data_IF_663206314292
#
_entry.id   IF_663206314292
#
_cell.length_a   1.000
_cell.length_b   1.000
_cell.length_c   1.000
_cell.angle_alpha   90.00
_cell.angle_beta   90.00
_cell.angle_gamma   90.00
#
_symmetry.space_group_name_H-M   'P 1'
#
loop_
_entity.id
_entity.type
_entity.pdbx_description
1 polymer ?
#
# COMPACT_ATOMS: atom_id res chain seq x y z
N UNK A 1 -10.75 -0.78 -5.92
CA UNK A 1 -9.62 0.26 -5.53
C UNK A 1 -10.78 1.56 -4.92
N UNK A 2 -10.13 1.88 -4.00
CA UNK A 2 -11.06 3.19 -3.57
C UNK A 2 -9.78 4.83 -3.48
N UNK A 3 -10.69 5.67 -3.57
CA UNK A 3 -10.26 6.76 -3.65
C UNK A 3 -10.02 7.64 -2.07
N UNK A 4 -9.21 7.96 -2.01
CA UNK A 4 -9.07 8.32 -0.40
C UNK A 4 -8.71 10.23 -0.10
N UNK A 5 -9.72 10.76 -0.33
CA UNK A 5 -9.51 12.20 -0.17
C UNK A 5 -8.65 12.52 1.12
N UNK A 6 -7.70 13.08 1.28
CA UNK A 6 -7.33 13.39 2.47
C UNK A 6 -6.63 15.23 2.40
N UNK A 7 -6.38 15.97 3.35
CA UNK A 7 -6.22 17.30 3.98
C UNK A 7 -4.84 16.93 3.67
N UNK A 8 -4.05 17.59 3.20
CA UNK A 8 -2.60 17.71 3.51
C UNK A 8 -2.21 19.00 3.38
N UNK A 9 -1.00 20.03 4.24
CA UNK A 9 -0.56 20.81 4.62
C UNK A 9 0.74 21.28 3.29
N UNK A 10 0.57 22.82 3.12
CA UNK A 10 1.77 23.09 1.84
C UNK A 10 2.78 22.37 2.09
N UNK A 11 3.41 22.10 3.41
CA UNK A 11 4.92 21.76 3.37
C UNK A 11 4.82 20.61 2.85
N UNK A 12 4.29 19.67 3.40
CA UNK A 12 4.08 17.97 3.11
C UNK A 12 3.63 18.14 1.72
N UNK A 13 2.99 18.72 1.01
CA UNK A 13 2.16 19.07 -0.19
C UNK A 13 3.15 19.15 -0.89
N UNK A 14 4.31 20.05 -1.43
CA UNK A 14 4.95 20.10 -1.93
C UNK A 14 6.31 19.50 -1.70
N UNK A 15 6.41 18.57 -0.75
CA UNK A 15 7.51 17.34 -0.56
C UNK A 15 7.12 16.04 -1.09
N UNK A 16 5.76 16.19 -1.72
CA UNK A 16 4.84 14.81 -2.45
C UNK A 16 4.94 15.02 -3.67
N UNK A 17 4.59 16.43 -4.02
CA UNK A 17 5.18 16.49 -5.24
C UNK A 17 6.02 16.93 -6.01
N UNK A 18 7.13 17.10 -5.48
CA UNK A 18 8.69 17.28 -5.80
C UNK A 18 9.32 15.19 -5.92
N UNK A 19 8.28 14.89 -5.40
CA UNK A 19 8.71 13.28 -4.85
C UNK A 19 9.87 13.05 -4.28
N UNK A 20 9.89 13.74 -2.85
CA UNK A 20 10.95 14.26 -1.95
C UNK A 20 10.38 13.49 -0.86
N UNK A 21 8.96 13.31 -0.66
CA UNK A 21 8.44 12.70 0.30
C UNK A 21 7.16 11.60 -0.27
N UNK A 22 7.52 10.19 -0.27
CA UNK A 22 6.87 8.92 -0.58
C UNK A 22 6.27 8.06 0.01
N UNK A 23 5.95 8.88 1.65
CA UNK A 23 4.85 8.34 2.39
C UNK A 23 4.02 9.54 3.26
N UNK A 24 3.01 8.68 3.99
CA UNK A 24 1.90 9.10 4.73
C UNK A 24 2.07 8.12 6.23
N UNK A 25 1.81 8.88 6.95
CA UNK A 25 1.43 8.46 8.57
C UNK A 25 -0.11 8.81 8.74
N UNK A 26 -1.19 7.97 8.94
CA UNK A 26 -2.97 8.51 9.12
C UNK A 26 -3.05 7.09 10.05
N UNK A 27 -4.17 7.82 11.16
CA UNK A 27 -5.32 6.66 11.91
C UNK A 27 -5.70 5.74 10.58
N UNK A 28 -5.79 4.34 10.86
CA UNK A 28 -6.32 3.74 9.93
C UNK A 28 -7.54 3.45 9.82
N UNK A 29 -8.73 4.70 9.75
CA UNK A 29 -10.33 4.49 10.04
C UNK A 29 -10.73 4.08 8.42
N UNK A 30 -10.01 4.18 7.91
CA UNK A 30 -11.01 4.10 6.38
C UNK A 30 -10.24 2.51 5.88
N UNK A 31 -9.77 0.99 6.33
CA UNK A 31 -9.21 0.69 6.21
C UNK A 31 -8.30 0.33 4.61
N UNK A 32 -7.63 1.33 5.04
CA UNK A 32 -6.81 1.24 3.80
C UNK A 32 -6.01 0.46 3.33
N UNK A 33 -5.68 0.03 1.86
CA UNK A 33 -4.97 -0.75 1.65
C UNK A 33 -4.22 -0.26 0.21
N UNK A 34 -3.22 -1.31 0.02
CA UNK A 34 -2.36 -1.65 -0.93
C UNK A 34 -2.74 -1.45 -2.57
N UNK A 35 -3.01 -0.89 -3.21
CA UNK A 35 -3.59 -0.67 -4.77
C UNK A 35 -4.48 0.68 -4.90
N UNK A 36 -5.10 0.92 -3.49
CA UNK A 36 -6.01 2.47 -3.12
C UNK A 36 -5.01 3.62 -4.18
N UNK A 37 -5.96 4.67 -4.07
CA UNK A 37 -5.29 5.95 -4.30
C UNK A 37 -5.57 6.61 -3.69
N UNK A 38 -4.30 7.70 -2.78
CA UNK A 38 -4.69 9.08 -1.97
C UNK A 38 -4.97 9.75 -2.98
N UNK A 39 -5.89 10.74 -2.37
CA UNK A 39 -6.02 11.87 -3.50
C UNK A 39 -5.78 13.34 -2.12
N UNK A 40 -4.46 13.80 -2.31
CA UNK A 40 -3.59 14.59 -1.33
C UNK A 40 -4.56 15.87 -1.43
N UNK A 41 -5.05 16.75 -1.09
CA UNK A 41 -5.56 17.63 -1.18
C UNK A 41 -4.98 19.12 -0.23
N UNK A 42 -4.42 20.11 -1.17
CA UNK A 42 -3.56 21.08 -0.44
C UNK A 42 -4.28 22.14 0.35
N UNK A 43 -4.47 22.24 1.93
CA UNK A 43 -5.23 23.12 2.37
C UNK A 43 -4.46 23.95 2.93
N UNK A 44 -4.91 25.58 2.88
CA UNK A 44 -4.01 26.74 3.56
C UNK A 44 -4.24 26.46 4.97
N UNK A 45 -3.32 26.60 6.01
CA UNK A 45 -3.28 26.73 7.33
C UNK A 45 -3.95 27.80 7.65
N UNK A 46 -4.10 28.99 7.53
CA UNK A 46 -4.56 29.85 7.83
C UNK A 46 -5.83 30.27 7.68
N UNK A 47 -6.40 29.55 6.83
CA UNK A 47 -8.32 30.00 6.48
C UNK A 47 -8.73 28.47 6.40
N UNK A 48 -8.18 27.32 6.56
CA UNK A 48 -8.28 25.83 6.71
C UNK A 48 -9.57 25.58 5.41
N UNK A 49 -9.03 26.28 4.22
CA UNK A 49 -9.60 26.30 3.10
C UNK A 49 -8.27 25.12 1.98
N UNK A 50 -9.58 24.62 1.20
CA UNK A 50 -9.06 23.71 0.14
C UNK A 50 -8.66 24.45 -1.16
N UNK A 51 -7.00 25.02 -1.11
CA UNK A 51 -5.98 25.52 -2.22
C UNK A 51 -7.05 25.86 -3.57
N UNK A 52 -7.28 24.28 -4.16
CA UNK A 52 -7.13 23.94 -5.29
C UNK A 52 -6.20 22.79 -5.66
N UNK A 53 -5.55 22.63 -5.24
CA UNK A 53 -4.09 21.97 -6.18
C UNK A 53 -4.29 20.69 -5.05
N UNK A 54 -4.23 19.66 -5.83
CA UNK A 54 -3.94 17.83 -5.05
C UNK A 54 -2.99 17.16 -5.70
N UNK A 55 -2.75 16.35 -5.27
CA UNK A 55 -1.74 15.15 -5.75
C UNK A 55 -2.95 13.72 -5.65
N UNK A 56 -2.35 12.93 -6.72
CA UNK A 56 -2.67 11.47 -6.47
C UNK A 56 -1.36 10.97 -6.68
N UNK A 57 -1.71 9.49 -5.70
CA UNK A 57 -0.28 8.74 -5.05
C UNK A 57 -1.41 7.23 -4.65
N UNK A 58 -0.51 6.40 -5.69
CA UNK A 58 -1.02 5.23 -5.42
C UNK A 58 -0.41 4.13 -3.85
N UNK A 59 -1.52 3.40 -3.20
CA UNK A 59 -0.64 3.38 -2.04
C UNK A 59 0.07 1.52 -2.68
N UNK A 60 1.75 2.00 -2.47
CA UNK A 60 2.26 0.66 -2.57
C UNK A 60 2.71 -0.10 -1.58
N UNK A 61 2.72 0.35 -0.40
CA UNK A 61 2.99 -0.20 0.52
C UNK A 61 2.17 -0.10 1.74
N UNK A 62 2.00 -0.60 2.36
CA UNK A 62 1.24 -0.06 4.08
C UNK A 62 1.92 -0.95 5.20
N UNK A 63 2.36 -0.49 6.25
CA UNK A 63 2.85 -0.68 7.37
C UNK A 63 2.25 -0.33 8.48
N UNK A 64 1.53 -1.44 9.48
CA UNK A 64 0.71 -1.42 10.62
C UNK A 64 1.63 -1.63 11.88
N UNK A 65 1.08 -1.09 12.87
CA UNK A 65 1.43 -1.72 14.39
C UNK A 65 1.89 -3.38 14.67
N UNK A 66 0.79 -3.72 13.47
CA UNK A 66 1.08 -5.49 13.50
C UNK A 66 1.97 -6.04 13.24
N UNK A 67 2.48 -4.85 11.74
CA UNK A 67 3.89 -5.52 11.02
C UNK A 67 5.07 -5.23 11.43
N UNK A 68 4.80 -3.83 12.32
CA UNK A 68 5.65 -3.25 12.84
C UNK A 68 5.55 -2.84 14.03
N UNK A 69 6.22 -3.23 15.22
CA UNK A 69 6.14 -2.77 16.63
C UNK A 69 6.15 -1.18 16.75
N UNK A 70 7.08 -0.67 16.08
CA UNK A 70 7.34 1.14 15.99
C UNK A 70 6.23 1.92 15.64
N UNK A 71 5.15 1.58 15.03
CA UNK A 71 3.84 2.08 14.26
C UNK A 71 3.27 2.71 15.38
N UNK A 72 2.88 3.37 15.86
CA UNK A 72 1.64 3.76 16.82
C UNK A 72 0.32 3.32 16.60
N UNK A 73 -0.01 2.41 17.95
CA UNK A 73 -1.55 1.83 18.17
C UNK A 73 -2.55 2.73 17.34
N UNK A 74 -3.32 1.73 15.96
CA UNK A 74 -4.50 2.41 15.55
C UNK A 74 -3.92 3.29 14.27
N UNK A 75 -2.55 3.54 13.86
CA UNK A 75 -2.01 4.25 12.70
C UNK A 75 -1.07 3.11 11.82
N UNK A 76 -1.36 3.70 10.70
CA UNK A 76 -0.55 2.83 9.92
C UNK A 76 0.29 3.70 9.16
N UNK A 77 1.76 3.56 8.34
CA UNK A 77 2.52 4.53 7.71
C UNK A 77 2.03 3.38 6.16
N UNK A 78 1.65 4.84 5.11
CA UNK A 78 1.65 4.27 3.75
C UNK A 78 2.22 4.32 2.76
N UNK A 79 3.35 4.01 2.11
CA UNK A 79 4.08 3.79 1.41
C UNK A 79 3.34 4.18 0.19
N UNK A 80 4.04 4.87 -0.45
CA UNK A 80 2.89 5.13 -1.78
C UNK A 80 3.71 5.82 -3.27
N UNK A 81 3.41 5.79 -4.60
CA UNK A 81 4.02 5.69 -5.60
C UNK A 81 3.04 6.96 -6.64
N UNK A 82 3.53 6.48 -7.88
CA UNK A 82 2.75 7.33 -8.61
C UNK A 82 1.72 6.26 -9.18
N UNK A 83 0.61 7.13 -9.76
CA UNK A 83 -0.56 6.31 -9.76
C UNK A 83 -0.25 5.85 -11.01
N UNK A 84 -0.25 4.40 -11.11
CA UNK A 84 0.08 3.13 -11.92
C UNK A 84 -1.11 3.76 -13.05
N UNK A 85 -1.07 3.71 -14.60
CA UNK A 85 -2.39 4.00 -15.14
C UNK A 85 -3.00 2.44 -15.07
N UNK A 86 -4.59 3.15 -14.43
CA UNK A 86 -5.46 1.92 -14.05
C UNK A 86 -5.87 1.28 -15.73
N UNK A 87 -5.90 -0.03 -15.73
CA UNK A 87 -6.52 -0.84 -16.71
C UNK A 87 -7.39 0.21 -17.74
N UNK A 88 -8.27 1.01 -17.33
CA UNK A 88 -8.97 1.61 -17.75
C UNK A 88 -9.21 3.00 -18.25
N UNK A 89 -8.03 3.70 -17.67
CA UNK A 89 -7.45 5.10 -18.46
C UNK A 89 -6.24 4.52 -19.73
N UNK A 90 -7.17 4.92 -20.78
CA UNK A 90 -7.45 4.55 -22.24
C UNK A 90 -5.84 4.99 -22.62
N UNK A 91 -4.85 4.46 -22.57
CA UNK A 91 -3.54 4.55 -23.04
C UNK A 91 -3.04 2.97 -22.73
N UNK A 92 -2.85 2.53 -23.97
CA UNK A 92 -2.69 0.87 -24.26
C UNK A 92 -2.12 0.43 -23.13
N UNK A 93 -2.77 -0.30 -22.79
CA UNK A 93 -2.27 -1.76 -21.93
C UNK A 93 -1.72 -2.69 -22.49
N UNK A 94 -0.93 -2.80 -23.25
CA UNK A 94 0.46 -3.99 -23.45
C UNK A 94 0.18 -5.28 -22.90
N UNK A 95 0.37 -6.38 -23.24
CA UNK A 95 0.09 -7.53 -22.32
C UNK A 95 1.27 -7.72 -21.50
N UNK A 96 2.28 -6.92 -21.97
CA UNK A 96 4.05 -7.05 -21.28
C UNK A 96 3.58 -5.79 -20.27
N UNK A 97 2.87 -4.95 -19.79
CA UNK A 97 3.03 -3.99 -18.91
C UNK A 97 1.90 -4.28 -18.01
N UNK A 98 0.83 -4.87 -18.38
CA UNK A 98 -0.11 -5.85 -17.41
C UNK A 98 0.40 -7.25 -16.68
N UNK A 99 1.43 -8.03 -17.73
CA UNK A 99 2.29 -8.89 -17.09
C UNK A 99 3.36 -8.24 -16.19
N UNK A 100 3.67 -7.06 -16.15
CA UNK A 100 5.11 -6.03 -15.54
C UNK A 100 4.52 -6.31 -13.98
N UNK A 101 3.18 -5.67 -14.17
CA UNK A 101 2.49 -5.16 -12.72
C UNK A 101 2.55 -6.60 -12.35
N UNK A 102 1.84 -7.82 -12.95
CA UNK A 102 1.55 -8.94 -11.85
C UNK A 102 2.58 -9.27 -11.49
N UNK A 103 4.19 -9.14 -11.47
CA UNK A 103 5.09 -9.62 -11.60
C UNK A 103 5.27 -9.05 -10.75
N UNK A 104 5.43 -7.86 -10.61
CA UNK A 104 5.54 -6.70 -9.24
C UNK A 104 4.73 -7.22 -8.34
N UNK A 105 3.89 -7.09 -8.30
CA UNK A 105 2.76 -7.74 -6.92
C UNK A 105 2.87 -8.80 -6.64
N UNK A 106 2.95 -9.99 -7.43
CA UNK A 106 3.20 -11.55 -6.92
C UNK A 106 4.16 -10.96 -6.02
N UNK A 107 5.62 -10.38 -6.15
CA UNK A 107 6.68 -10.29 -5.43
C UNK A 107 6.73 -9.85 -4.36
N UNK A 108 6.05 -8.59 -4.20
CA UNK A 108 5.51 -8.12 -3.49
C UNK A 108 5.04 -8.87 -1.99
N UNK A 109 3.35 -9.34 -2.49
CA UNK A 109 3.06 -10.04 -1.85
C UNK A 109 4.01 -11.45 -1.41
N UNK A 110 4.15 -12.20 -1.77
CA UNK A 110 5.57 -12.94 -1.77
C UNK A 110 6.76 -12.68 -0.01
N UNK A 111 6.88 -10.93 -0.17
CA UNK A 111 7.99 -10.50 0.77
C UNK A 111 6.95 -10.59 1.78
N UNK A 112 6.22 -9.98 1.44
CA UNK A 112 5.12 -9.97 3.09
C UNK A 112 4.77 -10.93 3.63
N UNK A 113 4.44 -12.25 2.72
CA UNK A 113 3.96 -13.49 3.34
C UNK A 113 5.55 -14.01 4.01
N UNK A 114 6.35 -13.59 3.74
CA UNK A 114 8.11 -13.85 3.87
C UNK A 114 8.00 -13.06 5.42
N UNK A 115 8.04 -12.03 5.66
CA UNK A 115 8.23 -11.33 6.63
C UNK A 115 7.17 -11.42 7.78
N UNK A 116 5.62 -11.98 7.41
CA UNK A 116 4.51 -11.72 8.63
C UNK A 116 4.70 -13.31 9.12
N UNK A 117 5.18 -14.80 8.24
CA UNK A 117 5.97 -15.39 8.88
C UNK A 117 6.74 -15.51 10.07
N UNK A 118 8.32 -14.82 9.49
CA UNK A 118 8.99 -14.14 10.84
C UNK A 118 8.77 -13.50 11.48
N UNK A 119 7.96 -12.83 11.67
CA UNK A 119 6.79 -12.07 13.10
C UNK A 119 6.34 -13.15 13.74
N UNK A 120 5.53 -14.06 12.94
CA UNK A 120 4.98 -15.36 13.84
C UNK A 120 5.55 -15.85 14.62
N UNK A 121 7.38 -16.34 13.85
CA UNK A 121 7.70 -17.42 14.57
C UNK A 121 8.37 -16.62 15.39
N UNK A 122 8.69 -15.20 15.52
CA UNK A 122 8.96 -14.28 17.17
C UNK A 122 8.39 -14.61 18.03
N UNK A 123 6.82 -14.78 17.94
CA UNK A 123 5.96 -15.13 19.20
C UNK A 123 6.17 -16.80 19.64
N UNK A 124 6.59 -17.37 18.98
CA UNK A 124 6.59 -18.98 19.03
C UNK A 124 7.20 -19.15 20.06
N UNK A 125 8.27 -18.84 20.77
CA UNK A 125 8.60 -18.64 22.33
C UNK A 125 7.95 -17.66 23.30
N UNK A 126 7.32 -16.68 23.08
CA UNK A 126 6.46 -15.92 23.79
C UNK A 126 5.28 -16.68 24.47
N UNK A 127 4.41 -16.26 25.48
CA UNK A 127 2.77 -16.24 26.11
C UNK A 127 2.21 -15.56 24.89
N UNK A 128 2.51 -15.11 23.60
CA UNK A 128 1.35 -14.59 22.97
C UNK A 128 0.85 -15.36 21.59
N UNK A 129 0.33 -16.04 21.95
CA UNK A 129 -0.28 -17.15 21.07
C UNK A 129 -1.18 -16.17 20.06
N UNK A 130 -1.91 -15.74 20.48
CA UNK A 130 -2.98 -15.06 19.28
C UNK A 130 -2.29 -14.13 18.20
N UNK A 131 -1.17 -12.99 18.87
CA UNK A 131 -0.55 -12.84 18.10
C UNK A 131 -0.14 -13.25 16.39
N UNK A 132 0.66 -14.48 17.40
CA UNK A 132 1.21 -15.74 16.53
C UNK A 132 0.16 -16.07 15.31
N UNK A 133 -0.80 -16.52 15.73
CA UNK A 133 -1.77 -17.38 14.99
C UNK A 133 -2.22 -16.21 14.01
N UNK A 134 -2.37 -14.49 14.42
CA UNK A 134 -2.66 -13.80 13.58
C UNK A 134 -2.05 -13.72 12.74
N UNK A 135 -0.21 -13.16 12.80
CA UNK A 135 0.78 -13.38 11.67
C UNK A 135 0.91 -14.19 10.82
N UNK A 136 0.38 -15.60 11.23
CA UNK A 136 0.49 -16.73 10.30
C UNK A 136 -0.70 -16.46 9.67
N UNK A 137 -1.98 -16.38 10.05
CA UNK A 137 -2.66 -15.85 9.17
C UNK A 137 -2.57 -15.15 7.85
N UNK A 138 -2.15 -13.88 8.04
CA UNK A 138 -1.82 -12.82 7.35
C UNK A 138 -0.72 -13.35 6.28
N UNK A 139 0.27 -14.41 6.65
CA UNK A 139 1.28 -14.73 5.45
C UNK A 139 0.61 -15.49 4.80
N UNK A 140 -0.54 -16.57 5.48
CA UNK A 140 -1.02 -17.66 4.52
C UNK A 140 -1.99 -16.70 3.25
N UNK A 141 -2.69 -15.82 3.63
CA UNK A 141 -3.37 -14.99 2.52
C UNK A 141 -2.42 -14.37 1.52
N UNK A 142 -0.87 -13.34 2.31
CA UNK A 142 -0.51 -13.00 1.18
C UNK A 142 0.32 -13.96 0.55
N UNK A 143 0.74 -15.12 0.58
CA UNK A 143 1.04 -16.49 -0.09
C UNK A 143 -0.09 -16.71 -1.14
N UNK A 144 -1.40 -16.52 -0.71
CA UNK A 144 -2.36 -17.12 -1.66
C UNK A 144 -2.84 -15.64 -2.49
N UNK A 145 -2.13 -14.76 -2.06
CA UNK A 145 -2.29 -13.19 -3.22
C UNK A 145 -0.99 -13.64 -3.63
N UNK A 146 0.08 -13.63 -3.43
CA UNK A 146 1.67 -14.30 -4.58
C UNK A 146 1.15 -14.75 -5.61
N UNK A 147 0.72 -15.78 -5.31
CA UNK A 147 0.36 -17.61 -6.01
C UNK A 147 -0.63 -16.41 -7.24
N UNK A 148 -1.64 -16.33 -6.89
CA UNK A 148 -2.80 -15.55 -7.82
C UNK A 148 -2.27 -14.42 -8.75
N UNK A 149 -1.36 -13.68 -7.93
CA UNK A 149 -0.79 -12.51 -9.31
C UNK A 149 0.43 -13.15 -10.23
N UNK A 150 1.43 -14.31 -9.52
CA UNK A 150 2.05 -15.03 -10.19
C UNK A 150 1.46 -15.78 -11.54
N UNK A 151 -0.11 -16.39 -11.24
CA UNK A 151 -0.54 -16.82 -12.32
C UNK A 151 -1.09 -16.49 -13.64
N UNK A 152 -1.45 -15.00 -12.39
CA UNK A 152 -2.27 -14.12 -13.59
C UNK A 152 -1.34 -13.53 -14.65
N UNK A 153 0.22 -12.91 -14.14
CA UNK A 153 1.05 -12.57 -15.11
C UNK A 153 1.09 -13.61 -16.43
N UNK A 154 1.75 -15.14 -15.57
CA UNK A 154 2.07 -15.96 -16.83
C UNK A 154 0.26 -16.05 -18.06
N UNK A 155 -0.82 -15.90 -17.55
CA UNK A 155 -1.71 -16.03 -18.69
C UNK A 155 -1.54 -14.58 -19.47
N UNK A 156 -1.29 -13.48 -18.92
CA UNK A 156 -1.12 -12.59 -19.56
C UNK A 156 0.05 -12.51 -20.64
N UNK A 157 1.06 -12.32 -20.20
CA UNK A 157 2.43 -12.89 -21.31
C UNK A 157 2.24 -13.80 -22.48
N UNK A 158 0.87 -14.94 -22.02
CA UNK A 158 1.12 -16.24 -23.45
C UNK A 158 -0.13 -15.96 -24.14
N UNK A 159 -0.79 -14.80 -24.23
CA UNK A 159 -1.93 -14.42 -25.12
C UNK A 159 -1.10 -13.34 -26.17
#
# INVERSE_FOLDING_TARGET
MHRHELKTWPKYFAAVRSGQKRFEIRRNDREFKVGDILVLREFDPATDTFTGQFEERQITFLLSEEDYGGVIHGFVAIGFGDVAPHPDAADDLTPEALGDWHEAAASQAALRAQEARKVSDSYAKSNMGVARDRHAAVADAADAEAGFHAAAARIVRKG
#
